data_IF_862129919033
#
_entry.id   IF_862129919033
#
_cell.length_a   1.000
_cell.length_b   1.000
_cell.length_c   1.000
_cell.angle_alpha   90.00
_cell.angle_beta   90.00
_cell.angle_gamma   90.00
#
_symmetry.space_group_name_H-M   'P 1'
#
loop_
_entity.id
_entity.type
_entity.pdbx_description
1 polymer ?
#
# COMPACT_ATOMS: atom_id res chain seq x y z
N UNK A 1 27.14 30.44 -26.48
CA UNK A 1 26.06 31.73 -25.72
C UNK A 1 24.82 31.61 -26.63
N UNK A 2 25.04 31.18 -28.00
CA UNK A 2 23.45 31.64 -28.81
C UNK A 2 22.74 30.32 -28.81
N UNK A 3 23.31 28.99 -27.79
CA UNK A 3 22.31 28.12 -27.94
C UNK A 3 21.07 28.30 -26.59
N UNK A 4 21.71 28.69 -25.74
CA UNK A 4 21.09 28.78 -24.28
C UNK A 4 19.91 29.75 -24.13
N UNK A 5 20.24 31.07 -25.41
CA UNK A 5 18.73 31.67 -25.10
C UNK A 5 17.99 31.25 -26.12
N UNK A 6 18.06 30.33 -27.20
CA UNK A 6 17.02 29.61 -27.84
C UNK A 6 16.17 29.23 -27.05
N UNK A 7 16.89 28.36 -26.30
CA UNK A 7 16.15 27.22 -25.27
C UNK A 7 15.67 27.52 -24.39
N UNK A 8 15.93 29.08 -23.47
CA UNK A 8 15.67 30.31 -22.62
C UNK A 8 13.85 30.53 -23.62
N UNK A 9 13.73 31.05 -24.88
CA UNK A 9 12.87 31.66 -25.41
C UNK A 9 11.75 30.81 -25.52
N UNK A 10 12.20 29.33 -25.84
CA UNK A 10 11.64 28.06 -25.93
C UNK A 10 10.82 27.80 -24.80
N UNK A 11 11.38 27.97 -23.91
CA UNK A 11 10.81 27.43 -22.74
C UNK A 11 10.05 28.71 -21.90
N UNK A 12 10.21 30.15 -21.93
CA UNK A 12 9.41 31.15 -21.90
C UNK A 12 7.77 31.22 -22.76
N UNK A 13 8.12 31.09 -24.46
CA UNK A 13 7.64 30.50 -25.24
C UNK A 13 6.15 29.82 -24.92
N UNK A 14 6.71 28.42 -24.50
CA UNK A 14 5.92 27.25 -23.87
C UNK A 14 4.98 27.81 -22.66
N UNK A 15 5.95 28.27 -21.48
CA UNK A 15 4.87 28.41 -20.21
C UNK A 15 3.50 29.54 -20.90
N UNK A 16 4.19 30.88 -21.62
CA UNK A 16 2.94 31.31 -22.14
C UNK A 16 1.73 31.27 -22.87
N UNK A 17 2.27 30.18 -23.68
CA UNK A 17 1.04 29.54 -24.44
C UNK A 17 0.43 28.44 -23.76
N UNK A 18 0.81 27.93 -22.34
CA UNK A 18 0.24 27.35 -21.69
C UNK A 18 -0.96 28.38 -20.80
N UNK A 19 -0.65 29.38 -20.73
CA UNK A 19 -1.51 30.55 -20.05
C UNK A 19 -2.52 31.37 -20.83
N UNK A 20 -2.27 30.84 -22.14
CA UNK A 20 -3.31 31.41 -23.06
C UNK A 20 -4.56 30.93 -23.93
N UNK A 21 -4.36 29.59 -23.30
CA UNK A 21 -6.01 28.72 -23.26
C UNK A 21 -6.83 29.38 -22.53
N UNK A 22 -7.21 30.38 -22.78
CA UNK A 22 -8.79 31.54 -22.63
C UNK A 22 -9.57 30.44 -22.42
N UNK A 23 -10.20 30.70 -20.90
CA UNK A 23 -11.54 30.32 -20.50
C UNK A 23 -12.17 30.06 -21.92
N UNK A 24 -12.95 28.94 -21.91
CA UNK A 24 -13.93 28.32 -23.23
C UNK A 24 -14.99 29.05 -23.06
N UNK A 25 -15.70 29.32 -23.86
CA UNK A 25 -16.91 30.17 -24.16
C UNK A 25 -17.88 29.00 -24.11
N UNK A 26 -17.40 27.85 -23.80
CA UNK A 26 -18.24 26.92 -23.71
C UNK A 26 -18.64 26.40 -22.44
N UNK A 27 -18.49 27.40 -21.81
CA UNK A 27 -18.92 27.02 -19.51
C UNK A 27 -20.40 27.74 -19.77
N UNK A 28 -21.50 26.95 -20.59
CA UNK A 28 -22.61 27.40 -19.95
C UNK A 28 -22.80 26.66 -18.64
N UNK A 29 -23.55 27.36 -17.96
CA UNK A 29 -24.38 27.37 -16.73
C UNK A 29 -25.01 25.85 -16.82
N UNK A 30 -24.54 24.91 -16.26
CA UNK A 30 -25.11 23.60 -16.47
C UNK A 30 -25.94 23.25 -15.25
N UNK A 31 -27.14 23.38 -15.45
CA UNK A 31 -28.26 23.04 -14.22
C UNK A 31 -28.45 21.30 -14.27
N UNK A 32 -28.35 21.07 -12.58
CA UNK A 32 -28.09 19.68 -12.18
C UNK A 32 -29.51 19.28 -11.40
N UNK A 33 -29.43 17.94 -10.99
CA UNK A 33 -30.59 17.97 -10.04
C UNK A 33 -29.80 17.24 -9.02
N UNK A 34 -29.45 16.87 -7.63
CA UNK A 34 -29.02 15.99 -6.65
C UNK A 34 -29.95 15.02 -6.67
N UNK A 35 -29.15 14.07 -6.98
CA UNK A 35 -30.20 12.41 -6.78
C UNK A 35 -30.01 12.37 -5.38
N UNK A 36 -28.77 12.29 -4.74
CA UNK A 36 -28.22 12.15 -3.10
C UNK A 36 -27.12 12.88 -3.28
N UNK A 37 -26.81 12.80 -2.02
CA UNK A 37 -26.16 13.68 -0.77
C UNK A 37 -25.69 13.30 0.30
N UNK A 38 -25.47 11.88 0.92
CA UNK A 38 -25.59 11.22 2.05
C UNK A 38 -24.54 10.17 2.34
N UNK A 39 -23.41 11.27 2.67
CA UNK A 39 -21.79 10.61 2.93
C UNK A 39 -21.73 9.78 4.16
N UNK A 40 -23.10 9.47 5.08
CA UNK A 40 -22.82 8.91 6.14
C UNK A 40 -23.75 7.44 5.34
N UNK A 41 -24.25 7.56 4.30
CA UNK A 41 -24.80 6.08 3.62
C UNK A 41 -23.82 5.59 2.69
N UNK A 42 -22.98 4.03 3.43
CA UNK A 42 -21.40 3.92 3.26
C UNK A 42 -22.21 1.86 3.47
N UNK A 43 -21.34 1.88 2.60
CA UNK A 43 -21.41 0.04 3.09
C UNK A 43 -20.68 -0.73 4.18
N UNK A 44 -21.37 -1.24 5.00
CA UNK A 44 -20.89 -1.86 5.91
C UNK A 44 -19.87 -2.78 5.95
N UNK A 45 -19.37 -3.78 4.77
CA UNK A 45 -18.56 -4.85 4.80
C UNK A 45 -17.97 -4.56 3.51
N UNK A 46 -16.73 -4.50 3.02
CA UNK A 46 -16.17 -4.45 2.21
C UNK A 46 -15.32 -6.17 1.96
N UNK A 47 -15.09 -6.51 1.37
CA UNK A 47 -14.10 -7.71 0.65
C UNK A 47 -13.43 -7.75 -0.25
N UNK A 48 -12.11 -7.45 -0.56
CA UNK A 48 -11.29 -6.64 -1.90
C UNK A 48 -10.35 -8.14 -1.88
N UNK A 49 -10.02 -8.49 -3.22
CA UNK A 49 -9.13 -8.80 -3.83
C UNK A 49 -7.85 -8.17 -4.24
N UNK A 50 -6.98 -8.48 -3.69
CA UNK A 50 -5.43 -7.20 -4.57
C UNK A 50 -5.13 -8.51 -4.97
N UNK A 51 -4.83 -7.59 -6.49
CA UNK A 51 -4.31 -8.76 -7.68
C UNK A 51 -2.84 -8.16 -8.13
N UNK A 52 -2.76 -7.19 -7.38
CA UNK A 52 -1.33 -6.77 -7.26
C UNK A 52 -1.18 -5.42 -5.87
N UNK A 53 -0.33 -6.12 -5.31
CA UNK A 53 0.83 -5.19 -4.45
C UNK A 53 2.34 -5.31 -5.32
N UNK A 54 3.24 -4.44 -4.66
CA UNK A 54 4.27 -4.15 -4.80
C UNK A 54 4.74 -3.39 -3.63
N UNK A 55 6.04 -4.34 -2.97
CA UNK A 55 6.57 -3.76 -1.60
C UNK A 55 8.13 -3.73 -2.06
N UNK A 56 8.61 -2.68 -1.75
CA UNK A 56 10.18 -2.39 -1.62
C UNK A 56 10.81 -1.96 -0.21
N UNK A 57 10.91 -3.57 0.93
CA UNK A 57 11.50 -2.90 1.67
C UNK A 57 12.87 -3.47 1.64
N UNK A 58 13.86 -3.00 2.58
CA UNK A 58 14.83 -2.30 2.59
C UNK A 58 15.86 -4.65 2.80
N UNK A 59 15.17 -4.89 3.31
CA UNK A 59 15.32 -6.35 3.80
C UNK A 59 14.88 -6.94 2.49
N UNK A 60 13.78 -7.33 1.76
CA UNK A 60 13.22 -7.78 0.47
C UNK A 60 12.45 -6.80 -0.20
N UNK A 61 12.91 -7.21 -1.70
CA UNK A 61 11.80 -6.73 -2.80
C UNK A 61 10.54 -7.35 -3.06
N UNK A 62 9.49 -7.50 -3.02
CA UNK A 62 8.48 -8.42 -3.49
C UNK A 62 7.69 -7.75 -4.06
N UNK A 63 6.76 -8.51 -4.67
CA UNK A 63 5.28 -8.18 -5.67
C UNK A 63 4.24 -9.74 -5.36
N UNK A 64 2.99 -9.03 -5.43
CA UNK A 64 2.22 -10.79 -4.99
C UNK A 64 0.89 -10.07 -4.98
N UNK A 65 0.06 -11.12 -4.43
CA UNK A 65 -1.06 -11.08 -4.25
C UNK A 65 -1.77 -10.25 -2.87
N UNK A 66 -3.13 -10.28 -2.27
CA UNK A 66 -3.84 -10.22 -1.38
C UNK A 66 -4.94 -10.32 -1.10
N UNK A 67 -5.57 -10.18 0.16
CA UNK A 67 -6.98 -10.15 0.28
C UNK A 67 -6.94 -9.01 1.55
N UNK A 68 -8.78 -8.52 1.27
CA UNK A 68 -8.95 -7.33 2.29
C UNK A 68 -9.94 -7.52 2.67
N UNK A 69 -10.61 -7.36 4.05
CA UNK A 69 -11.91 -7.00 4.50
C UNK A 69 -11.86 -5.74 5.29
N UNK A 70 -13.16 -5.12 5.12
CA UNK A 70 -12.76 -3.80 6.16
C UNK A 70 -14.71 -3.89 6.61
N UNK A 71 -14.49 -3.51 8.09
CA UNK A 71 -15.87 -3.79 8.36
C UNK A 71 -16.40 -2.53 8.73
N UNK A 72 -17.06 -1.57 9.01
CA UNK A 72 -17.54 -0.36 9.45
C UNK A 72 -18.69 -0.31 9.91
N UNK A 73 -18.33 -0.58 11.64
CA UNK A 73 -19.40 -0.48 12.82
C UNK A 73 -19.72 0.70 13.31
N UNK A 74 -21.36 1.24 12.66
CA UNK A 74 -21.91 2.56 12.45
C UNK A 74 -20.57 3.67 12.18
N UNK A 75 -20.88 4.66 13.20
CA UNK A 75 -20.41 5.95 12.83
C UNK A 75 -18.88 5.42 14.27
N UNK A 76 -18.94 4.79 14.61
CA UNK A 76 -18.09 4.61 16.33
C UNK A 76 -16.62 3.66 15.78
N UNK A 77 -16.73 3.22 15.07
CA UNK A 77 -15.35 2.05 14.92
C UNK A 77 -15.41 1.70 12.96
N UNK A 78 -14.03 1.42 13.01
CA UNK A 78 -14.19 0.32 11.75
C UNK A 78 -13.26 -1.03 11.79
N UNK A 79 -13.23 -1.98 11.35
CA UNK A 79 -11.91 -2.92 11.20
C UNK A 79 -11.51 -3.51 9.86
N UNK A 80 -10.27 -3.87 10.46
CA UNK A 80 -9.63 -4.26 8.76
C UNK A 80 -8.83 -5.30 8.76
N UNK A 81 -8.80 -6.52 8.12
CA UNK A 81 -7.59 -7.25 7.81
C UNK A 81 -7.02 -7.13 6.84
N UNK A 82 -6.02 -7.72 6.94
CA UNK A 82 -5.13 -7.50 5.52
C UNK A 82 -4.11 -8.89 5.61
N UNK A 83 -4.33 -9.85 4.16
CA UNK A 83 -3.77 -10.67 4.03
C UNK A 83 -2.42 -10.82 2.90
N UNK A 84 -1.31 -10.48 2.55
CA UNK A 84 -0.33 -10.44 1.26
C UNK A 84 1.15 -11.44 1.49
N UNK A 85 0.71 -12.25 -0.16
CA UNK A 85 1.70 -13.06 -0.30
C UNK A 85 2.55 -12.64 -1.34
N UNK A 86 3.70 -13.14 -1.84
CA UNK A 86 4.11 -13.10 -3.15
C UNK A 86 3.45 -14.14 -3.83
N UNK A 87 3.50 -13.51 -5.49
CA UNK A 87 3.10 -14.75 -6.44
C UNK A 87 3.69 -15.52 -6.68
N UNK A 88 4.88 -16.01 -5.82
CA UNK A 88 6.08 -17.02 -6.51
C UNK A 88 7.37 -16.80 -5.52
N UNK A 89 8.13 -18.02 -4.85
CA UNK A 89 8.92 -17.82 -4.60
C UNK A 89 10.07 -17.33 -5.55
N UNK A 90 9.97 -17.79 -6.81
CA UNK A 90 11.03 -17.33 -7.94
C UNK A 90 10.32 -15.69 -8.50
N UNK A 91 11.37 -14.49 -9.15
CA UNK A 91 10.89 -13.33 -9.70
C UNK A 91 10.32 -12.19 -8.33
N UNK A 92 9.38 -13.09 -7.80
CA UNK A 92 8.28 -12.53 -7.67
C UNK A 92 8.45 -12.17 -5.77
N UNK A 93 9.60 -12.95 -5.32
CA UNK A 93 10.31 -12.81 -3.54
C UNK A 93 11.58 -12.83 -3.74
N UNK A 94 12.19 -11.40 -4.05
CA UNK A 94 13.60 -11.11 -4.50
C UNK A 94 14.96 -12.04 -3.94
N UNK A 95 14.18 -11.91 -2.44
CA UNK A 95 15.30 -12.41 -1.22
C UNK A 95 15.05 -13.70 -1.19
N UNK A 96 13.96 -14.25 -1.25
CA UNK A 96 13.87 -16.21 -0.89
C UNK A 96 14.66 -16.20 -2.45
N UNK A 97 14.38 -15.76 -3.74
CA UNK A 97 14.91 -16.54 -4.91
C UNK A 97 16.39 -16.30 -5.30
N UNK A 98 17.21 -15.10 -4.63
CA UNK A 98 18.68 -15.01 -4.16
C UNK A 98 19.15 -16.30 -3.02
N UNK A 99 18.51 -16.64 -2.03
CA UNK A 99 18.26 -17.01 -1.61
C UNK A 99 18.73 -18.57 -2.23
N UNK A 100 17.29 -19.53 -2.36
CA UNK A 100 17.42 -20.23 -2.90
C UNK A 100 18.75 -20.91 -4.45
N UNK A 101 19.05 -19.76 -4.76
CA UNK A 101 20.14 -19.75 -6.19
C UNK A 101 21.38 -19.90 -5.76
N UNK A 102 21.83 -18.94 -4.53
CA UNK A 102 23.20 -18.48 -4.09
C UNK A 102 23.60 -18.70 -2.84
N UNK A 103 22.80 -19.00 -2.14
CA UNK A 103 23.22 -19.39 -0.73
C UNK A 103 23.93 -20.55 -0.52
N UNK A 104 25.01 -19.93 0.58
CA UNK A 104 26.19 -21.21 1.11
C UNK A 104 25.99 -22.21 2.13
N UNK A 105 24.55 -21.51 2.77
CA UNK A 105 23.95 -21.93 4.23
C UNK A 105 23.12 -23.10 3.47
N UNK A 106 22.65 -24.04 4.34
CA UNK A 106 21.58 -24.90 4.60
C UNK A 106 20.15 -24.15 5.23
N UNK A 107 19.85 -23.13 5.64
CA UNK A 107 19.13 -22.37 6.24
C UNK A 107 18.20 -22.38 4.64
N UNK A 108 16.64 -22.70 4.65
CA UNK A 108 15.86 -23.14 4.28
C UNK A 108 14.69 -21.96 4.31
N UNK A 109 15.08 -21.02 2.66
CA UNK A 109 14.73 -19.52 2.90
C UNK A 109 12.65 -19.40 2.92
N UNK A 110 12.35 -18.95 3.77
CA UNK A 110 10.98 -18.30 3.97
C UNK A 110 10.78 -17.94 2.87
N UNK A 111 9.53 -17.92 2.69
CA UNK A 111 8.90 -17.07 1.41
C UNK A 111 7.70 -15.57 2.40
N UNK A 112 7.71 -14.54 2.26
CA UNK A 112 7.39 -13.20 2.01
C UNK A 112 5.89 -14.08 2.55
N UNK A 113 5.22 -13.67 4.09
CA UNK A 113 3.79 -13.20 4.07
C UNK A 113 3.75 -12.40 5.37
N UNK A 114 2.50 -11.68 4.49
CA UNK A 114 2.05 -10.37 5.92
C UNK A 114 0.54 -10.53 6.32
N UNK A 115 0.61 -10.56 7.84
CA UNK A 115 -1.25 -10.54 8.08
C UNK A 115 -1.27 -9.44 9.06
N UNK A 116 -2.56 -8.13 9.05
CA UNK A 116 -2.76 -7.47 9.65
C UNK A 116 -4.00 -7.68 10.24
N UNK A 117 -4.34 -7.57 11.24
CA UNK A 117 -5.21 -7.32 11.52
C UNK A 117 -5.69 -6.00 12.40
N UNK A 118 -6.22 -4.88 12.59
CA UNK A 118 -6.85 -3.93 13.88
C UNK A 118 -8.05 -3.82 13.50
N UNK A 119 -8.18 -2.07 14.06
CA UNK A 119 -9.20 -1.08 14.44
C UNK A 119 -9.05 0.07 14.36
N UNK A 120 -10.03 0.63 13.94
CA UNK A 120 -9.97 2.22 13.56
C UNK A 120 -11.28 2.73 14.78
N UNK A 121 -10.81 3.41 16.03
CA UNK A 121 -11.96 4.31 16.91
C UNK A 121 -12.63 5.53 16.41
N UNK A 122 -13.64 5.83 16.20
CA UNK A 122 -13.61 7.17 15.59
C UNK A 122 -14.17 7.99 16.98
N UNK A 123 -13.33 9.42 17.16
CA UNK A 123 -13.37 9.43 18.40
C UNK A 123 -14.33 11.39 18.13
N UNK A 124 -14.39 11.33 16.41
CA UNK A 124 -14.23 12.69 16.10
C UNK A 124 -15.12 12.49 14.55
N UNK A 125 -16.83 12.56 14.28
CA UNK A 125 -16.94 12.51 13.02
C UNK A 125 -17.87 13.52 12.71
N UNK A 126 -17.25 14.37 11.49
CA UNK A 126 -18.20 15.63 11.18
C UNK A 126 -19.05 15.63 9.81
N UNK A 127 -19.91 16.14 9.82
CA UNK A 127 -20.29 16.30 8.55
C UNK A 127 -19.95 18.17 7.44
N UNK A 128 -19.38 18.54 6.76
CA UNK A 128 -18.90 19.67 5.96
C UNK A 128 -19.52 19.81 4.93
N UNK A 129 -19.70 20.96 4.64
CA UNK A 129 -20.15 21.06 3.05
C UNK A 129 -18.62 21.62 2.55
N UNK A 130 -18.92 21.18 1.28
CA UNK A 130 -17.62 21.15 0.83
C UNK A 130 -18.06 21.35 -1.13
N UNK A 131 -17.20 21.10 -1.99
CA UNK A 131 -17.30 21.02 -3.70
C UNK A 131 -16.72 19.81 -4.28
N UNK A 132 -17.05 19.70 -5.37
CA UNK A 132 -16.84 18.22 -5.71
C UNK A 132 -16.80 18.66 -7.12
N UNK A 133 -16.18 18.28 -8.44
CA UNK A 133 -15.47 18.57 -9.19
C UNK A 133 -16.05 16.54 -10.30
N UNK A 134 -17.17 17.22 -11.14
CA UNK A 134 -17.48 16.28 -11.65
C UNK A 134 -17.36 16.64 -13.03
N UNK A 135 -17.44 15.00 -13.73
CA UNK A 135 -16.79 15.14 -15.56
C UNK A 135 -17.59 15.23 -15.82
N UNK A 136 -17.97 15.49 -16.94
CA UNK A 136 -19.49 15.82 -17.25
C UNK A 136 -19.41 15.04 -19.09
N UNK A 137 -20.12 13.87 -19.05
CA UNK A 137 -20.40 13.44 -20.58
C UNK A 137 -21.34 13.18 -21.14
N UNK A 138 -21.49 14.05 -22.13
CA UNK A 138 -22.50 14.15 -22.67
C UNK A 138 -23.34 12.59 -23.88
N UNK A 139 -24.50 12.40 -23.04
CA UNK A 139 -25.13 11.06 -23.81
C UNK A 139 -25.12 10.71 -25.06
N UNK A 140 -25.21 12.12 -25.65
CA UNK A 140 -25.16 11.89 -27.70
C UNK A 140 -23.68 11.15 -27.61
N UNK A 141 -22.64 10.68 -27.03
CA UNK A 141 -21.48 10.50 -27.18
C UNK A 141 -21.52 8.55 -27.44
N UNK A 142 -21.33 8.62 -28.95
CA UNK A 142 -21.07 7.04 -29.07
C UNK A 142 -19.73 6.60 -29.23
N UNK A 143 -19.13 5.72 -29.29
CA UNK A 143 -18.18 4.87 -29.20
C UNK A 143 -16.69 6.00 -29.11
N UNK A 144 -15.77 5.62 -29.66
CA UNK A 144 -14.11 6.09 -29.11
C UNK A 144 -14.13 8.25 -29.11
N UNK A 145 -15.24 8.75 -29.53
CA UNK A 145 -15.09 9.84 -29.34
C UNK A 145 -14.93 11.04 -28.12
N UNK A 146 -14.75 9.86 -27.08
CA UNK A 146 -14.57 10.56 -25.71
C UNK A 146 -13.30 10.60 -25.47
N UNK A 147 -11.96 9.71 -26.23
CA UNK A 147 -11.08 9.66 -26.25
C UNK A 147 -10.09 10.92 -26.36
N UNK A 148 -10.52 11.40 -27.14
CA UNK A 148 -9.97 12.74 -27.83
C UNK A 148 -10.12 14.07 -27.17
N UNK A 149 -11.39 14.36 -26.20
CA UNK A 149 -11.93 15.55 -26.16
C UNK A 149 -11.46 15.88 -24.67
N UNK A 150 -11.07 16.84 -24.14
CA UNK A 150 -11.23 17.45 -22.67
C UNK A 150 -12.47 16.91 -21.99
N UNK A 151 -12.23 16.44 -21.23
CA UNK A 151 -13.85 16.51 -20.26
C UNK A 151 -13.79 17.90 -20.01
N UNK A 152 -15.33 18.19 -19.61
CA UNK A 152 -16.20 19.49 -19.50
C UNK A 152 -15.51 18.83 -17.78
N UNK A 153 -15.95 20.22 -16.91
CA UNK A 153 -16.12 20.04 -15.73
C UNK A 153 -17.15 20.78 -15.38
N UNK A 154 -18.08 20.43 -14.34
CA UNK A 154 -18.57 21.04 -13.29
C UNK A 154 -18.30 21.01 -11.77
N UNK A 155 -18.38 22.08 -10.99
CA UNK A 155 -18.69 22.05 -9.37
C UNK A 155 -19.97 22.21 -8.90
N UNK A 156 -19.74 20.94 -8.04
CA UNK A 156 -21.10 20.53 -7.33
C UNK A 156 -20.93 20.49 -6.22
N UNK A 157 -21.90 21.68 -4.69
CA UNK A 157 -21.85 21.51 -3.67
C UNK A 157 -21.77 20.59 -3.17
N UNK A 158 -21.24 19.49 -2.58
CA UNK A 158 -21.58 18.59 -2.04
C UNK A 158 -21.07 18.11 -0.72
N UNK A 159 -21.94 17.32 0.22
CA UNK A 159 -21.25 17.05 1.68
C UNK A 159 -19.94 16.14 2.02
N UNK A 160 -19.29 15.97 2.64
CA UNK A 160 -18.20 15.35 2.82
C UNK A 160 -18.36 15.27 4.69
N UNK A 161 -18.35 14.04 4.49
CA UNK A 161 -18.30 12.94 6.29
C UNK A 161 -16.57 12.84 6.51
N UNK A 162 -15.83 13.80 7.87
CA UNK A 162 -15.03 13.61 8.14
C UNK A 162 -14.99 12.97 9.20
N UNK A 163 -14.09 11.64 9.19
CA UNK A 163 -13.53 11.05 10.01
C UNK A 163 -12.32 11.12 11.00
N UNK A 164 -11.79 11.25 12.47
CA UNK A 164 -10.96 11.26 13.02
C UNK A 164 -11.10 10.36 13.80
N UNK A 165 -9.85 9.16 13.25
CA UNK A 165 -9.40 8.23 13.98
C UNK A 165 -8.61 8.16 14.94
N UNK A 166 -8.72 6.76 15.84
CA UNK A 166 -7.69 6.27 16.61
C UNK A 166 -6.95 4.93 16.47
N UNK A 167 -5.87 4.42 15.91
CA UNK A 167 -5.89 3.24 14.98
C UNK A 167 -4.93 2.26 15.81
N UNK A 168 -5.23 1.17 16.43
CA UNK A 168 -4.75 -0.57 16.83
C UNK A 168 -4.68 -1.72 16.05
N UNK A 169 -4.10 -2.03 16.19
CA UNK A 169 -3.49 -3.80 16.01
C UNK A 169 -3.12 -4.29 16.02
N UNK A 170 -2.82 -5.70 15.33
CA UNK A 170 -1.37 -5.86 15.17
C UNK A 170 -1.00 -6.82 13.70
N UNK A 171 0.02 -7.20 13.39
CA UNK A 171 1.37 -7.41 12.52
C UNK A 171 2.12 -7.99 12.90
N UNK A 172 1.75 -9.83 12.12
CA UNK A 172 2.53 -10.63 11.87
C UNK A 172 3.32 -10.80 10.09
N UNK A 173 4.33 -10.85 10.23
CA UNK A 173 4.94 -11.46 8.80
C UNK A 173 6.72 -12.27 9.00
N UNK A 174 6.65 -12.54 7.80
CA UNK A 174 8.29 -13.38 8.16
C UNK A 174 8.90 -13.09 6.27
N UNK A 175 10.19 -13.19 6.25
CA UNK A 175 10.74 -13.22 4.92
C UNK A 175 12.29 -13.57 5.04
N UNK A 176 12.60 -13.80 4.11
CA UNK A 176 14.15 -14.20 4.12
C UNK A 176 15.12 -13.01 3.28
N UNK A 177 16.47 -12.69 4.29
CA UNK A 177 16.83 -11.98 4.39
C UNK A 177 17.85 -11.90 4.01
N UNK A 178 18.87 -11.44 3.23
CA UNK A 178 21.02 -10.98 2.70
C UNK A 178 21.14 -10.84 4.07
N UNK A 179 21.91 -11.50 4.75
CA UNK A 179 22.79 -11.26 5.99
C UNK A 179 24.23 -10.95 5.68
N UNK A 180 24.17 -11.07 4.96
CA UNK A 180 25.93 -10.11 4.07
C UNK A 180 25.65 -8.60 4.09
N UNK A 181 24.74 -7.91 3.63
CA UNK A 181 24.08 -6.53 3.45
C UNK A 181 24.03 -6.32 4.57
N UNK A 182 23.07 -6.95 5.96
CA UNK A 182 22.91 -6.51 7.24
C UNK A 182 23.80 -6.75 7.58
N UNK A 183 24.79 -7.33 7.36
CA UNK A 183 26.59 -7.01 8.76
C UNK A 183 27.21 -6.27 7.93
N UNK A 184 27.13 -6.15 6.84
CA UNK A 184 28.23 -4.50 6.05
C UNK A 184 27.86 -3.18 6.48
N UNK A 185 25.79 -3.44 6.67
CA UNK A 185 25.79 -2.28 7.03
C UNK A 185 25.79 -1.87 8.75
N UNK A 186 26.13 -2.89 9.60
CA UNK A 186 26.24 -2.95 10.94
C UNK A 186 27.86 -2.90 11.39
N UNK A 187 28.55 -2.99 10.31
CA UNK A 187 30.42 -2.64 10.51
C UNK A 187 30.66 -4.15 11.19
N UNK A 188 29.79 -5.26 11.09
CA UNK A 188 29.94 -6.32 11.79
C UNK A 188 30.38 -7.21 10.36
N UNK A 189 31.77 -8.39 11.17
CA UNK A 189 32.36 -9.66 9.56
C UNK A 189 31.93 -10.73 10.30
N UNK A 190 32.13 -11.91 9.40
CA UNK A 190 31.82 -13.03 9.40
C UNK A 190 32.29 -13.96 10.80
N UNK A 191 33.42 -13.54 11.72
CA UNK A 191 33.95 -13.64 12.62
C UNK A 191 32.57 -13.11 13.87
N UNK A 192 31.64 -12.15 14.04
CA UNK A 192 31.18 -11.94 14.90
C UNK A 192 29.70 -13.20 14.87
N UNK A 193 29.96 -13.53 13.37
CA UNK A 193 28.78 -14.78 13.56
C UNK A 193 29.40 -16.08 13.84
N UNK A 194 28.97 -16.44 15.05
CA UNK A 194 29.93 -17.74 16.06
C UNK A 194 28.73 -18.74 15.93
N UNK A 195 29.51 -20.36 15.87
CA UNK A 195 28.69 -20.99 16.33
C UNK A 195 29.48 -21.82 17.68
N UNK A 196 28.89 -22.93 18.17
CA UNK A 196 28.94 -23.24 20.02
C UNK A 196 30.13 -22.86 20.29
N UNK A 197 31.13 -23.25 19.51
CA UNK A 197 32.88 -23.49 19.99
C UNK A 197 33.42 -21.96 19.44
N UNK A 198 32.35 -21.18 19.73
CA UNK A 198 33.08 -19.89 19.28
C UNK A 198 34.20 -19.37 18.03
N UNK A 199 33.75 -19.84 17.16
CA UNK A 199 34.67 -20.53 16.04
C UNK A 199 34.07 -19.48 14.34
N UNK A 200 34.10 -18.17 13.84
CA UNK A 200 33.23 -17.57 12.93
C UNK A 200 33.46 -18.60 11.72
N UNK A 201 31.97 -18.25 10.99
CA UNK A 201 31.65 -18.59 9.59
C UNK A 201 33.06 -18.30 8.35
N UNK A 202 33.46 -18.95 7.97
CA UNK A 202 34.62 -18.43 6.80
C UNK A 202 34.14 -17.55 5.79
N UNK A 203 34.73 -16.08 5.68
CA UNK A 203 34.38 -15.70 4.30
C UNK A 203 34.58 -16.38 3.26
N UNK A 204 35.37 -17.13 2.74
CA UNK A 204 35.51 -17.80 1.66
C UNK A 204 35.24 -19.03 1.55
N UNK A 205 34.79 -19.89 0.67
CA UNK A 205 34.65 -20.87 0.42
C UNK A 205 35.30 -21.58 -1.17
N UNK A 206 35.76 -22.79 -1.52
CA UNK A 206 36.17 -23.08 -2.65
C UNK A 206 34.83 -23.99 -3.17
N UNK A 207 34.50 -23.23 -4.59
CA UNK A 207 33.67 -24.48 -5.29
C UNK A 207 33.87 -25.64 -5.93
N UNK A 208 32.58 -26.23 -6.15
CA UNK A 208 33.50 -27.64 -6.90
C UNK A 208 34.24 -27.62 -7.78
N UNK A 209 34.23 -25.96 -8.68
CA UNK A 209 35.47 -26.19 -9.84
C UNK A 209 37.14 -25.36 -9.70
N UNK A 210 37.25 -25.64 -7.82
CA UNK A 210 38.08 -25.39 -7.21
C UNK A 210 37.97 -23.44 -7.45
N UNK A 211 37.61 -22.77 -7.43
CA UNK A 211 37.13 -21.29 -7.56
C UNK A 211 36.91 -20.72 -5.88
N UNK A 212 37.43 -19.91 -5.52
CA UNK A 212 37.48 -19.26 -4.29
C UNK A 212 36.44 -17.91 -4.64
N UNK A 213 34.89 -18.25 -3.74
CA UNK A 213 34.03 -17.65 -3.78
C UNK A 213 33.78 -16.75 -2.54
N UNK A 214 33.13 -15.80 -2.04
CA UNK A 214 32.63 -15.12 -1.12
C UNK A 214 31.53 -16.17 -0.52
N UNK A 215 31.75 -16.29 0.57
CA UNK A 215 30.23 -17.12 1.80
C UNK A 215 28.77 -16.13 2.06
N UNK A 216 27.94 -16.53 0.54
CA UNK A 216 26.72 -15.84 0.75
C UNK A 216 25.98 -16.23 1.57
N UNK A 217 25.05 -15.74 2.96
CA UNK A 217 24.70 -15.95 3.69
C UNK A 217 23.13 -15.10 4.15
N UNK A 218 21.90 -16.23 3.95
CA UNK A 218 20.90 -15.68 4.31
C UNK A 218 20.17 -16.41 5.48
N UNK A 219 19.20 -15.70 5.73
CA UNK A 219 18.45 -16.32 7.42
C UNK A 219 16.69 -15.62 6.79
N UNK A 220 16.20 -16.40 7.97
CA UNK A 220 14.73 -15.24 8.35
C UNK A 220 14.72 -14.71 8.96
N UNK A 221 13.82 -13.71 8.91
CA UNK A 221 13.09 -12.98 9.69
C UNK A 221 11.84 -12.60 9.76
N UNK A 222 11.67 -13.64 11.23
CA UNK A 222 10.02 -13.42 11.86
C UNK A 222 9.78 -12.24 12.92
N UNK A 223 8.73 -11.65 12.37
CA UNK A 223 8.11 -10.39 13.37
C UNK A 223 6.99 -10.90 13.77
N UNK A 224 6.33 -10.65 15.27
CA UNK A 224 4.94 -10.17 15.96
C UNK A 224 4.87 -9.08 16.15
N UNK A 225 3.86 -7.67 16.08
CA UNK A 225 4.05 -6.31 16.32
C UNK A 225 2.29 -6.02 16.42
N UNK A 226 2.97 -4.81 17.01
CA UNK A 226 1.66 -4.40 17.41
C UNK A 226 1.81 -2.58 16.88
N UNK A 227 0.87 -2.27 16.25
CA UNK A 227 0.54 -0.35 16.06
C UNK A 227 -0.56 0.50 16.56
N UNK A 228 -0.17 1.31 16.81
CA UNK A 228 -1.14 2.08 17.50
C UNK A 228 -0.50 3.53 16.54
N UNK A 229 -1.75 4.40 15.83
CA UNK A 229 -2.18 5.74 15.15
C UNK A 229 -3.65 6.29 15.10
N UNK A 230 -2.98 7.06 13.76
CA UNK A 230 -4.29 8.17 13.85
C UNK A 230 -4.34 7.84 12.46
N UNK A 231 -5.76 8.49 12.08
CA UNK A 231 -6.20 8.58 10.81
C UNK A 231 -7.31 9.67 10.74
N UNK A 232 -7.27 10.13 9.86
CA UNK A 232 -8.18 11.14 9.11
C UNK A 232 -9.06 10.36 8.06
N UNK A 233 -10.72 10.62 7.65
CA UNK A 233 -10.98 9.67 6.56
C UNK A 233 -11.86 10.97 6.11
N UNK A 234 -12.14 10.70 4.61
CA UNK A 234 -13.22 11.45 3.91
C UNK A 234 -13.84 10.83 3.27
N UNK A 235 -15.13 10.99 3.56
CA UNK A 235 -16.20 10.14 2.67
C UNK A 235 -16.94 11.33 1.67
N UNK A 236 -17.01 10.57 0.46
CA UNK A 236 -17.85 11.58 0.26
C UNK A 236 -19.20 10.39 -0.65
N UNK A 237 -20.34 10.97 -1.28
CA UNK A 237 -21.38 9.73 -1.47
C UNK A 237 -22.63 10.52 -1.75
N UNK A 238 -22.19 11.08 -3.27
CA UNK A 238 -22.93 12.35 -4.32
C UNK A 238 -23.36 11.68 -5.04
N UNK A 239 -24.79 11.62 -6.02
CA UNK A 239 -25.14 11.61 -7.40
C UNK A 239 -25.77 12.25 -7.29
N UNK A 240 -25.53 13.03 -9.00
CA UNK A 240 -25.88 14.19 -9.80
C UNK A 240 -26.77 14.08 -11.31
N UNK A 241 -27.58 14.73 -11.56
CA UNK A 241 -28.39 14.50 -13.12
C UNK A 241 -28.08 15.61 -13.28
N UNK A 242 -27.14 15.52 -14.59
CA UNK A 242 -27.23 16.67 -15.65
C UNK A 242 -28.02 17.12 -16.92
N UNK A 243 -28.91 18.16 -17.17
CA UNK A 243 -29.65 18.45 -18.45
C UNK A 243 -28.60 17.79 -19.18
N UNK A 244 -28.73 17.13 -19.82
CA UNK A 244 -28.43 16.55 -21.43
C UNK A 244 -26.54 15.98 -21.23
N UNK A 245 -26.42 15.54 -20.09
CA UNK A 245 -24.92 14.90 -19.92
C UNK A 245 -25.85 13.37 -18.74
N UNK A 246 -24.45 12.69 -19.02
CA UNK A 246 -25.06 11.29 -18.28
C UNK A 246 -25.02 11.24 -16.31
N UNK A 247 -25.30 10.61 -15.27
CA UNK A 247 -24.94 11.12 -14.22
C UNK A 247 -24.03 10.26 -13.33
N UNK A 248 -23.37 11.41 -12.68
CA UNK A 248 -22.19 11.93 -11.97
C UNK A 248 -22.64 11.22 -10.98
N UNK A 249 -21.26 10.53 -10.63
CA UNK A 249 -21.40 9.93 -9.03
C UNK A 249 -19.97 10.12 -8.48
N UNK A 250 -19.82 10.50 -7.40
CA UNK A 250 -18.68 10.73 -6.66
C UNK A 250 -18.45 10.14 -5.25
N UNK A 251 -18.07 8.82 -5.57
CA UNK A 251 -18.53 7.69 -3.82
C UNK A 251 -17.31 7.81 -3.25
N UNK A 252 -16.41 8.52 -3.79
CA UNK A 252 -15.15 7.82 -2.79
C UNK A 252 -14.92 8.23 -1.02
N UNK A 253 -14.06 7.09 -1.05
CA UNK A 253 -13.70 7.01 0.34
C UNK A 253 -12.46 6.97 0.16
N UNK A 254 -11.67 7.99 1.30
CA UNK A 254 -10.10 8.51 1.45
C UNK A 254 -9.81 8.32 2.73
N UNK A 255 -8.70 7.18 3.04
CA UNK A 255 -8.11 7.55 4.46
C UNK A 255 -6.71 8.07 4.55
N UNK A 256 -5.46 8.84 5.15
CA UNK A 256 -4.58 9.28 5.55
C UNK A 256 -4.39 8.67 6.75
N UNK A 257 -3.35 7.86 7.27
CA UNK A 257 -3.11 7.47 8.42
C UNK A 257 -1.56 7.36 8.82
N UNK A 258 -1.26 7.44 10.68
CA UNK A 258 0.03 7.38 11.03
C UNK A 258 0.41 6.55 11.59
N UNK A 259 0.86 5.36 11.56
CA UNK A 259 1.19 4.22 12.49
C UNK A 259 2.45 4.32 13.31
N UNK A 260 2.68 4.32 14.81
CA UNK A 260 4.06 3.86 15.35
C UNK A 260 3.60 2.59 15.17
N UNK A 261 4.84 1.70 15.01
CA UNK A 261 4.85 0.50 14.99
C UNK A 261 5.68 -0.32 15.96
N UNK A 262 5.23 -1.20 17.00
CA UNK A 262 6.01 -2.12 17.69
C UNK A 262 6.60 -3.71 17.61
N UNK A 263 7.37 -3.93 17.49
CA UNK A 263 7.43 -5.87 17.42
C UNK A 263 7.98 -5.98 18.61
N UNK A 264 7.47 -6.86 19.98
CA UNK A 264 8.28 -6.92 20.67
C UNK A 264 8.92 -8.77 20.35
N UNK A 265 8.59 -9.18 19.80
CA UNK A 265 8.76 -10.40 19.15
C UNK A 265 9.47 -10.20 17.34
N UNK A 266 10.66 -10.16 17.49
CA UNK A 266 11.56 -10.09 16.17
C UNK A 266 12.50 -10.81 16.04
N UNK A 267 12.48 -12.38 15.94
CA UNK A 267 13.26 -13.34 15.69
C UNK A 267 14.42 -12.93 14.19
N UNK A 268 15.15 -13.59 14.49
CA UNK A 268 16.24 -13.89 13.32
C UNK A 268 16.61 -15.21 13.21
N UNK A 269 16.19 -15.99 12.74
CA UNK A 269 16.88 -17.80 12.36
C UNK A 269 18.02 -17.93 12.49
N UNK A 270 18.72 -18.93 13.07
CA UNK A 270 20.44 -19.05 12.66
C UNK A 270 20.93 -19.92 11.64
N UNK A 271 22.18 -19.40 11.25
CA UNK A 271 22.27 -19.82 9.99
C UNK A 271 22.84 -21.43 10.13
N UNK A 272 22.79 -22.14 9.46
CA UNK A 272 23.17 -23.32 8.97
C UNK A 272 24.35 -23.77 8.14
N UNK A 273 25.79 -24.00 7.98
CA UNK A 273 26.59 -24.16 7.13
C UNK A 273 27.34 -25.30 7.80
N UNK A 274 27.79 -26.36 6.29
CA UNK A 274 28.04 -27.17 6.65
C UNK A 274 27.74 -28.35 7.95
N UNK A 275 26.32 -28.20 8.24
CA UNK A 275 25.87 -29.05 9.62
C UNK A 275 25.73 -28.70 10.85
N UNK A 276 26.77 -27.27 11.10
CA UNK A 276 26.89 -26.53 12.26
C UNK A 276 25.64 -25.43 12.14
N UNK A 277 25.57 -25.37 13.43
CA UNK A 277 24.84 -24.02 13.48
C UNK A 277 25.80 -23.09 14.42
N UNK A 278 25.37 -21.66 13.42
CA UNK A 278 25.81 -20.26 13.92
C UNK A 278 24.38 -19.29 14.31
N UNK A 279 25.36 -18.84 15.65
CA UNK A 279 24.42 -17.99 16.39
C UNK A 279 24.70 -16.46 15.22
N UNK A 280 23.12 -15.85 15.13
CA UNK A 280 23.32 -14.69 14.82
C UNK A 280 23.10 -13.51 15.86
N UNK A 281 22.84 -13.83 16.77
CA UNK A 281 22.87 -12.62 17.95
C UNK A 281 23.61 -11.36 18.35
N UNK A 282 24.91 -11.31 17.59
CA UNK A 282 25.69 -10.38 17.01
C UNK A 282 24.69 -9.10 16.08
N UNK A 283 23.91 -9.37 15.11
CA UNK A 283 22.81 -8.58 14.54
C UNK A 283 22.14 -7.83 15.34
N UNK A 284 22.23 -6.97 15.12
CA UNK A 284 21.01 -5.95 15.88
C UNK A 284 19.57 -5.62 15.34
N UNK A 285 18.88 -5.92 15.79
CA UNK A 285 17.25 -5.54 15.16
C UNK A 285 16.74 -4.10 15.83
N UNK A 286 15.69 -3.84 14.87
CA UNK A 286 15.23 -2.54 16.06
C UNK A 286 13.93 -2.71 16.06
N UNK A 287 12.90 -2.77 17.18
CA UNK A 287 11.63 -3.16 17.21
C UNK A 287 11.11 -1.76 17.50
N UNK A 288 11.34 -1.09 17.02
CA UNK A 288 10.37 0.27 16.49
C UNK A 288 10.36 1.05 15.39
N UNK A 289 9.52 0.97 14.85
CA UNK A 289 9.35 1.88 13.22
C UNK A 289 8.33 2.92 13.35
N UNK A 290 7.59 3.54 12.17
CA UNK A 290 6.75 4.53 12.15
C UNK A 290 6.08 3.63 10.33
N UNK A 291 4.92 3.92 10.34
CA UNK A 291 4.00 4.20 8.79
C UNK A 291 3.35 5.18 8.34
N UNK A 292 3.19 5.56 7.37
CA UNK A 292 2.45 6.65 6.89
C UNK A 292 1.59 5.69 6.11
N UNK A 293 0.75 5.96 5.49
CA UNK A 293 0.02 5.43 4.82
C UNK A 293 -1.51 6.32 4.08
N UNK A 294 -2.29 5.81 3.00
CA UNK A 294 -3.36 6.50 2.38
C UNK A 294 -4.10 5.11 1.73
N UNK A 295 -5.16 5.11 2.07
CA UNK A 295 -6.08 4.11 1.34
C UNK A 295 -7.18 4.96 0.48
N UNK A 296 -7.35 4.44 -0.53
CA UNK A 296 -8.80 5.33 -1.73
C UNK A 296 -9.75 4.26 -2.06
N UNK A 297 -11.08 3.91 -1.69
CA UNK A 297 -11.73 3.21 -2.33
C UNK A 297 -13.20 3.74 -2.88
N UNK A 298 -14.23 2.80 -3.26
CA UNK A 298 -15.01 3.90 -3.91
C UNK A 298 -16.59 2.85 -3.11
N UNK A 299 -17.35 3.59 -2.51
CA UNK A 299 -18.32 2.86 -2.03
C UNK A 299 -19.89 2.90 -2.71
N UNK A 300 -19.41 1.44 -3.38
CA UNK A 300 -20.09 0.83 -4.42
C UNK A 300 -20.20 -1.04 -4.67
N UNK A 301 -21.41 -1.40 -4.32
CA UNK A 301 -21.36 -3.10 -4.47
C UNK A 301 -20.27 -3.64 -5.28
N UNK A 302 -19.87 -3.06 -6.24
CA UNK A 302 -19.00 -3.43 -7.04
C UNK A 302 -17.52 -2.22 -7.39
N UNK A 303 -16.52 -2.35 -6.85
CA UNK A 303 -15.40 -1.51 -6.76
C UNK A 303 -14.20 -2.01 -7.32
N UNK A 304 -13.08 -0.54 -7.15
CA UNK A 304 -11.93 -0.79 -7.15
C UNK A 304 -10.98 -0.21 -6.02
N UNK A 305 -10.28 -0.29 -5.23
CA UNK A 305 -9.28 0.39 -4.20
C UNK A 305 -7.95 0.02 -4.82
N UNK A 306 -7.55 1.70 -3.63
CA UNK A 306 -5.68 1.64 -4.30
C UNK A 306 -5.31 1.81 -2.74
N UNK A 307 -3.89 1.84 -2.77
CA UNK A 307 -3.73 2.46 -1.18
C UNK A 307 -1.54 2.26 -1.70
N UNK A 308 -0.88 3.29 -0.64
CA UNK A 308 -0.03 3.14 -0.49
C UNK A 308 0.65 3.69 1.36
N UNK A 309 1.31 2.75 1.23
CA UNK A 309 2.16 2.66 3.32
C UNK A 309 3.56 3.12 2.33
N UNK A 310 4.11 4.02 3.54
CA UNK A 310 5.86 4.02 3.39
C UNK A 310 6.33 4.63 5.19
N UNK A 311 7.72 3.90 5.29
CA UNK A 311 7.93 4.39 6.54
C UNK A 311 9.31 3.32 6.87
N UNK A 312 9.16 3.22 8.13
CA UNK A 312 10.10 1.92 8.55
C UNK A 312 9.60 1.35 9.23
N UNK A 313 10.02 0.20 9.05
CA UNK A 313 8.67 -1.23 9.63
C UNK A 313 9.86 -1.69 10.51
N UNK A 314 9.48 -1.89 11.92
CA UNK A 314 10.76 -3.20 12.48
C UNK A 314 11.46 -4.34 12.02
N UNK A 315 12.52 -4.28 11.83
CA UNK A 315 13.70 -5.43 11.40
C UNK A 315 15.09 -5.35 11.54
N UNK A 316 16.14 -5.88 10.57
CA UNK A 316 17.38 -5.45 11.22
C UNK A 316 17.46 -3.84 11.24
N UNK A 317 18.70 -3.45 12.02
CA UNK A 317 18.88 -1.67 12.14
C UNK A 317 19.78 -1.59 11.15
N UNK A 318 19.36 -0.24 10.41
CA UNK A 318 19.55 -0.10 8.85
C UNK A 318 18.90 -0.43 8.10
N UNK A 319 17.97 -1.74 8.12
CA UNK A 319 17.42 -2.10 6.90
C UNK A 319 15.80 -2.01 7.28
N UNK A 320 15.33 -0.97 7.65
CA UNK A 320 14.00 -0.52 8.13
C UNK A 320 12.79 -0.40 7.37
N UNK A 321 13.90 0.88 6.38
CA UNK A 321 12.98 1.28 5.19
C UNK A 321 11.78 0.67 4.27
N UNK A 322 10.82 0.71 4.08
CA UNK A 322 10.11 0.22 3.05
C UNK A 322 8.93 1.34 2.67
N UNK A 323 8.72 0.76 1.73
CA UNK A 323 7.84 1.91 0.59
C UNK A 323 6.89 0.36 -0.36
N UNK A 324 5.35 0.70 -0.40
CA UNK A 324 4.07 0.09 -0.60
C UNK A 324 2.95 0.31 -1.58
N UNK A 325 2.90 -0.23 -2.85
CA UNK A 325 1.58 0.02 -3.17
C UNK A 325 0.81 -0.94 -3.20
N UNK A 326 -0.73 -1.00 -3.53
CA UNK A 326 -1.27 -2.17 -4.22
C UNK A 326 -2.93 -1.58 -4.39
N UNK A 327 -3.23 -2.17 -5.35
CA UNK A 327 -4.68 -2.17 -5.75
C UNK A 327 -5.42 -3.37 -5.70
N UNK A 328 -6.63 -3.00 -5.38
CA UNK A 328 -7.60 -4.45 -5.18
C UNK A 328 -8.30 -3.88 -6.24
N UNK A 329 -9.05 -5.20 -6.82
CA UNK A 329 -9.79 -5.17 -7.80
C UNK A 329 -10.25 -7.07 -8.29
N UNK A 330 -11.44 -7.80 -7.89
CA UNK A 330 -12.67 -6.38 -7.76
C UNK A 330 -12.66 -6.36 -5.86
N UNK A 331 -13.42 -5.43 -5.58
CA UNK A 331 -14.25 -4.76 -4.39
C UNK A 331 -15.49 -5.18 -3.95
N UNK A 332 -15.94 -5.80 -3.20
CA UNK A 332 -17.42 -5.89 -3.14
C UNK A 332 -17.65 -5.41 -1.85
N UNK A 333 -19.00 -4.67 -2.35
CA UNK A 333 -19.81 -3.78 -0.80
C UNK A 333 -21.09 -3.84 -0.29
N UNK A 334 -21.27 -4.14 0.66
CA UNK A 334 -22.70 -4.72 1.21
C UNK A 334 -22.84 -3.98 2.32
N UNK A 335 -24.42 -3.49 2.57
CA UNK A 335 -24.99 -3.15 3.67
C UNK A 335 -25.12 -3.97 4.84
N UNK A 336 -25.18 -5.12 4.34
CA UNK A 336 -25.63 -6.21 5.27
C UNK A 336 -26.87 -6.48 6.08
N UNK A 337 -27.93 -5.29 5.68
CA UNK A 337 -29.48 -5.51 5.76
C UNK A 337 -30.00 -6.08 4.48
N UNK A 338 -30.08 -7.50 4.61
CA UNK A 338 -31.12 -8.06 3.72
C UNK A 338 -32.94 -7.55 3.99
N UNK A 339 -33.05 -6.68 3.85
CA UNK A 339 -34.60 -6.87 3.75
C UNK A 339 -35.04 -6.93 2.49
N UNK A 340 -35.29 -8.32 2.49
CA UNK A 340 -36.51 -8.61 1.02
C UNK A 340 -37.98 -8.56 1.40
N UNK A 341 -38.09 -7.55 0.84
CA UNK A 341 -39.39 -7.20 0.59
C UNK A 341 -40.02 -8.79 -0.01
N UNK A 342 -40.74 -9.50 0.40
CA UNK A 342 -41.95 -10.55 -0.55
C UNK A 342 -42.77 -10.02 -1.01
N UNK A 343 -42.91 -9.76 -2.11
CA UNK A 343 -44.11 -9.36 -2.60
C UNK A 343 -44.68 -10.62 -2.53
N UNK A 344 -45.52 -10.86 -2.10
CA UNK A 344 -46.32 -12.26 -1.83
C UNK A 344 -47.59 -11.47 -2.50
N UNK A 345 -47.79 -12.50 -3.75
CA UNK A 345 -48.86 -12.52 -4.78
C UNK A 345 -49.74 -14.15 -4.22
#
# INVERSE_FOLDING_TARGET
MRLKLVIGILLVGSTLASYAQGERRDKGAVTYEELYDEPYSVNKLFVGFQPLYGEAFATNVNAGFGIEAAYYYEDKADFKVHFRKPYSSSFFDLNQDLASKNATTSTKPSSFSYIEFGGTYHFKDEEETSKTKMVLYKSSYKGNKWAGRVPLTAEVPAKVRKIYGARLGGIIWNTSADINRVMEKQDLTYNDIIDTEGVGIPATYVDALGRTQDVRIFSNLSTAGLYVGSSISWFRNVAVSFNNYEEAVDDGMLTVFFDILYSPALNVDPVQYLGKEYSVDAIKTSALGFRLGIDGKFNRTLSWSYGGELGYRPSFKGHSFFAMFKISFPVFGTNLDYKVESFGQ
#
